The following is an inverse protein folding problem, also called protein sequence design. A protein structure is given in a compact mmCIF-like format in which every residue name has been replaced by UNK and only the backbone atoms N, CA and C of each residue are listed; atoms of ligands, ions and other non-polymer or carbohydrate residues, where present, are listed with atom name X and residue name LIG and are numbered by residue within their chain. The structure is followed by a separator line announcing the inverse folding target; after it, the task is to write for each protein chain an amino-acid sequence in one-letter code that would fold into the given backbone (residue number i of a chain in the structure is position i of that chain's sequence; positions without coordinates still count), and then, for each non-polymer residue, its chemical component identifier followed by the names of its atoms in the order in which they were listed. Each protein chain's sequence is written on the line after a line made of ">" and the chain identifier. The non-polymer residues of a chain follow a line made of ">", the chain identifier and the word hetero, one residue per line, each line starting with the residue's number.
data_IF_134503599056
#
_entry.id   IF_134503599056
#
_cell.length_a   1.000
_cell.length_b   1.000
_cell.length_c   1.000
_cell.angle_alpha   90.00
_cell.angle_beta   90.00
_cell.angle_gamma   90.00
#
_symmetry.space_group_name_H-M   'P 1'
#
loop_
_entity.id
_entity.type
_entity.pdbx_description
1 polymer ?
#
# COMPACT_ATOMS: atom_id res chain seq x y z
N UNK A 1 5.71 11.24 -16.29
CA UNK A 1 6.44 10.51 -15.73
C UNK A 1 7.31 9.61 -16.33
N UNK A 2 8.88 9.58 -15.60
CA UNK A 2 9.23 8.16 -16.37
C UNK A 2 8.52 6.91 -16.11
N UNK A 3 8.16 6.78 -14.41
CA UNK A 3 7.21 5.70 -13.55
C UNK A 3 6.05 5.12 -14.47
N UNK A 4 5.41 5.96 -15.80
CA UNK A 4 4.77 4.92 -16.20
C UNK A 4 5.07 4.63 -17.24
N UNK A 5 6.56 4.46 -17.95
CA UNK A 5 6.81 3.85 -18.81
C UNK A 5 7.53 2.64 -18.16
N UNK A 6 7.69 2.30 -17.23
CA UNK A 6 8.23 1.64 -16.88
C UNK A 6 7.42 -0.12 -16.66
N UNK A 7 7.90 -1.43 -16.95
CA UNK A 7 7.77 -2.26 -17.14
C UNK A 7 7.13 -3.05 -15.78
N UNK A 8 6.40 -3.55 -15.84
CA UNK A 8 5.46 -4.51 -14.50
C UNK A 8 6.85 -4.70 -13.37
N UNK A 9 7.78 -5.32 -14.09
CA UNK A 9 8.82 -5.88 -13.05
C UNK A 9 9.83 -4.60 -12.21
N UNK A 10 9.94 -3.53 -13.48
CA UNK A 10 10.63 -2.08 -12.41
C UNK A 10 9.21 -1.79 -11.94
N UNK A 11 8.02 -1.93 -12.00
CA UNK A 11 7.20 -1.20 -11.02
C UNK A 11 7.01 -1.88 -9.67
N UNK A 12 6.93 -3.35 -10.15
CA UNK A 12 7.39 -4.02 -8.61
C UNK A 12 8.17 -3.82 -8.18
N UNK A 13 9.66 -3.78 -8.16
CA UNK A 13 10.87 -3.82 -8.00
C UNK A 13 10.82 -2.25 -6.99
N UNK A 14 9.98 -1.32 -7.01
CA UNK A 14 9.54 0.00 -6.31
C UNK A 14 8.48 -0.36 -5.50
N UNK A 15 7.65 -0.74 -5.90
CA UNK A 15 6.39 -1.05 -5.19
C UNK A 15 6.39 -2.18 -3.48
N UNK A 16 7.14 -3.27 -3.65
CA UNK A 16 6.96 -4.48 -3.23
C UNK A 16 7.49 -3.96 -1.90
N UNK A 17 8.84 -3.26 -1.49
CA UNK A 17 9.46 -3.45 -0.18
C UNK A 17 8.88 -2.35 0.29
N UNK A 18 7.70 -1.25 -0.71
CA UNK A 18 7.01 0.20 -0.21
C UNK A 18 5.79 -0.56 0.42
N UNK A 19 5.18 -1.74 0.06
CA UNK A 19 4.13 -2.14 0.48
C UNK A 19 4.57 -3.44 1.63
N UNK A 20 5.28 -3.61 1.78
CA UNK A 20 5.91 -4.88 2.58
C UNK A 20 5.93 -4.09 3.85
N UNK A 21 6.35 -2.40 3.63
CA UNK A 21 6.78 -1.84 5.25
C UNK A 21 5.60 -1.48 5.46
N UNK A 22 4.75 -1.02 4.22
CA UNK A 22 3.07 -0.46 4.49
C UNK A 22 2.12 -1.89 5.64
N UNK A 23 2.32 -2.92 5.31
CA UNK A 23 1.57 -4.21 6.14
C UNK A 23 2.38 -4.14 7.02
N UNK A 24 4.16 -4.10 7.08
CA UNK A 24 4.42 -4.93 8.63
C UNK A 24 4.18 -3.62 9.42
N UNK A 25 4.55 -2.30 9.35
CA UNK A 25 4.15 -1.09 9.87
C UNK A 25 2.63 -1.09 10.76
N UNK A 26 1.49 -1.26 9.45
CA UNK A 26 0.22 -1.74 10.03
C UNK A 26 0.01 -2.85 10.85
N UNK A 27 0.79 -3.91 10.40
CA UNK A 27 0.71 -5.06 11.63
C UNK A 27 1.50 -4.36 12.79
N UNK A 28 2.40 -3.72 13.35
CA UNK A 28 2.97 -3.01 14.43
C UNK A 28 2.37 -1.89 14.91
N UNK A 29 1.25 -1.39 14.29
CA UNK A 29 0.63 -0.35 14.46
C UNK A 29 1.79 1.01 14.57
N UNK A 30 2.74 1.28 14.06
CA UNK A 30 3.55 2.11 13.90
C UNK A 30 3.39 3.31 12.57
N UNK A 31 3.17 4.59 12.68
CA UNK A 31 2.31 5.29 11.98
C UNK A 31 3.79 5.84 11.78
N UNK A 32 4.18 5.87 12.03
CA UNK A 32 5.97 7.03 11.38
C UNK A 32 6.09 5.98 10.34
N UNK A 33 6.38 4.55 10.77
CA UNK A 33 6.80 4.02 9.68
C UNK A 33 5.83 3.81 8.53
N UNK A 34 4.35 3.67 8.74
CA UNK A 34 3.70 3.51 7.54
C UNK A 34 3.42 4.56 6.92
N UNK A 35 3.50 5.61 7.24
CA UNK A 35 3.23 7.05 6.67
C UNK A 35 4.58 7.48 5.80
N UNK A 36 6.04 7.05 6.12
CA UNK A 36 7.25 7.85 5.42
C UNK A 36 7.20 7.85 4.29
N UNK A 37 6.72 7.09 3.49
CA UNK A 37 6.74 6.94 2.08
C UNK A 37 5.11 7.81 1.31
N UNK A 38 4.82 8.24 2.22
CA UNK A 38 3.94 8.75 1.63
C UNK A 38 3.70 10.24 1.12
N UNK A 39 3.00 10.88 0.12
CA UNK A 39 2.84 12.26 -0.51
C UNK A 39 2.41 12.87 1.08
N UNK A 40 2.78 14.27 0.78
CA UNK A 40 2.09 15.50 1.99
C UNK A 40 0.68 14.98 2.21
N UNK A 41 -0.24 14.74 0.93
CA UNK A 41 -1.84 15.00 0.56
C UNK A 41 -2.14 13.61 1.42
N UNK A 42 -1.49 12.82 1.40
CA UNK A 42 -1.79 11.57 1.88
C UNK A 42 -1.84 11.00 3.04
N UNK A 43 -0.26 11.75 3.79
CA UNK A 43 -0.18 12.07 5.30
C UNK A 43 -0.98 12.54 5.92
N UNK A 44 -1.61 13.76 5.31
CA UNK A 44 -2.38 14.77 6.09
C UNK A 44 -3.21 14.57 6.43
N UNK A 45 -4.26 12.89 5.61
CA UNK A 45 -5.95 12.22 5.52
C UNK A 45 -5.72 11.35 6.83
N UNK A 46 -4.40 11.39 7.23
CA UNK A 46 -4.30 9.72 7.91
C UNK A 46 -4.07 10.11 9.66
N UNK A 47 -4.92 10.52 10.57
CA UNK A 47 -4.05 10.55 11.95
C UNK A 47 -3.19 9.47 12.40
N UNK A 48 -2.50 9.06 13.40
CA UNK A 48 -2.16 8.08 14.52
C UNK A 48 -3.17 7.12 14.65
N UNK A 49 -4.44 8.29 15.77
CA UNK A 49 -5.57 7.36 16.36
C UNK A 49 -6.31 6.63 15.05
N UNK A 50 -6.26 7.48 13.88
CA UNK A 50 -7.29 6.61 12.62
C UNK A 50 -6.34 5.60 12.33
N UNK A 51 -5.31 5.70 11.91
CA UNK A 51 -4.32 4.28 11.80
C UNK A 51 -4.56 3.31 12.81
N UNK A 52 -4.34 4.08 14.35
CA UNK A 52 -4.70 2.60 14.97
C UNK A 52 -6.14 1.43 15.36
N UNK A 53 -6.81 2.64 14.72
CA UNK A 53 -8.28 2.25 15.18
C UNK A 53 -8.88 1.27 14.01
N UNK A 54 -8.24 1.67 12.45
CA UNK A 54 -8.39 1.08 10.97
C UNK A 54 -7.56 -0.48 11.63
N UNK A 55 -6.17 -0.52 12.14
CA UNK A 55 -5.45 -1.40 12.60
C UNK A 55 -5.95 -2.60 13.39
N UNK A 56 -6.73 -2.02 14.70
CA UNK A 56 -7.14 -3.19 15.41
C UNK A 56 -8.72 -3.23 15.14
N UNK A 57 -9.19 -2.98 14.29
CA UNK A 57 -10.46 -3.45 13.59
C UNK A 57 -10.18 -4.32 12.60
N UNK A 58 -8.90 -4.19 11.67
CA UNK A 58 -9.32 -5.74 10.93
C UNK A 58 -8.02 -6.41 11.55
N UNK A 59 -7.49 -6.13 11.98
CA UNK A 59 -6.89 -7.43 12.92
C UNK A 59 -7.54 -8.41 13.62
N UNK A 60 -9.15 -7.58 14.20
CA UNK A 60 -9.52 -8.36 15.24
C UNK A 60 -10.54 -9.09 14.33
N UNK A 61 -10.83 -8.40 12.66
CA UNK A 61 -11.67 -9.20 12.23
C UNK A 61 -11.50 -9.79 11.59
N UNK A 62 -10.22 -9.50 10.43
CA UNK A 62 -9.71 -10.50 9.10
C UNK A 62 -8.17 -11.21 9.73
N UNK A 63 -7.49 -10.71 10.76
CA UNK A 63 -6.14 -10.98 11.38
C UNK A 63 -5.56 -10.12 10.46
N UNK A 64 -4.05 -10.61 10.63
CA UNK A 64 -2.97 -10.34 9.97
C UNK A 64 -2.92 -10.60 8.19
N UNK A 65 -2.36 -10.03 7.74
CA UNK A 65 -1.82 -9.83 6.48
C UNK A 65 -1.34 -11.06 5.76
N UNK A 66 -1.79 -11.83 5.08
CA UNK A 66 -1.12 -13.05 4.91
C UNK A 66 -0.43 -12.83 2.90
N UNK A 67 -0.29 -13.81 2.88
CA UNK A 67 0.06 -14.34 1.03
C UNK A 67 -0.83 -12.91 -0.01
N UNK A 68 0.14 -12.25 -0.61
CA UNK A 68 -0.20 -11.26 -1.43
C UNK A 68 0.66 -11.37 -2.69
N UNK A 69 -0.23 -11.76 -3.65
CA UNK A 69 -0.04 -12.14 -5.34
C UNK A 69 -0.34 -11.02 -6.15
N UNK A 70 0.58 -11.34 -7.31
CA UNK A 70 0.12 -9.12 -8.21
C UNK A 70 -0.74 -9.96 -9.31
N UNK A 71 -1.20 -8.74 -9.54
CA UNK A 71 -2.26 -9.20 -10.44
C UNK A 71 -2.43 -8.03 -11.81
N UNK A 72 -2.22 -6.91 -11.53
CA UNK A 72 -1.69 -6.02 -12.64
C UNK A 72 -0.97 -4.64 -11.99
N UNK A 73 -0.55 -3.94 -13.26
CA UNK A 73 -0.39 -2.44 -12.69
C UNK A 73 -0.98 -1.66 -14.05
N UNK A 74 -2.03 -0.83 -13.55
CA UNK A 74 -2.75 0.59 -14.14
C UNK A 74 -1.83 1.23 -14.65
N UNK A 75 -1.33 2.10 -15.45
CA UNK A 75 -0.21 3.11 -15.74
C UNK A 75 -1.25 4.13 -16.32
N UNK A 76 -1.44 5.66 -15.46
CA UNK A 76 -1.81 6.44 -15.71
C UNK A 76 -1.10 7.67 -16.05
N UNK A 77 -1.04 8.70 -16.41
CA UNK A 77 -0.38 9.89 -17.19
C UNK A 77 0.98 10.02 -16.31
N UNK A 78 0.65 10.12 -14.73
CA UNK A 78 0.77 10.81 -13.34
C UNK A 78 0.96 9.90 -12.51
N UNK A 79 0.67 8.25 -12.80
CA UNK A 79 0.52 7.54 -11.23
C UNK A 79 0.17 6.29 -12.09
N UNK A 80 0.90 5.18 -11.39
CA UNK A 80 0.54 3.63 -11.54
C UNK A 80 -0.23 3.36 -10.03
N UNK A 81 -1.47 2.56 -10.57
CA UNK A 81 -2.07 2.03 -9.52
C UNK A 81 -1.39 0.22 -9.86
N UNK A 82 -1.09 -0.04 -8.89
CA UNK A 82 -0.46 -1.70 -8.25
C UNK A 82 -1.69 -2.46 -7.08
N UNK A 83 -2.20 -3.41 -8.20
CA UNK A 83 -3.14 -4.57 -7.11
C UNK A 83 -2.74 -5.71 -7.30
N UNK A 84 -2.76 -6.69 -5.98
CA UNK A 84 -2.70 -7.25 -5.31
C UNK A 84 -3.76 -7.95 -5.02
N UNK A 85 -3.67 -9.28 -5.71
CA UNK A 85 -4.66 -10.58 -4.68
C UNK A 85 -4.41 -10.19 -3.13
N UNK A 86 -5.14 -10.16 -2.33
CA UNK A 86 -4.63 -10.14 -0.79
C UNK A 86 -5.30 -11.72 -0.32
N UNK A 87 -4.44 -12.05 1.02
CA UNK A 87 -4.99 -12.73 2.11
C UNK A 87 -5.08 -12.56 3.15
N UNK A 88 -5.98 -13.07 4.30
CA UNK A 88 -5.76 -12.74 5.64
C UNK A 88 -5.54 -14.28 6.74
N UNK A 89 -5.16 -13.81 7.74
CA UNK A 89 -4.64 -15.05 8.45
C UNK A 89 -6.27 -15.59 9.42
N UNK A 90 -6.98 -14.77 9.58
CA UNK A 90 -8.23 -15.36 9.82
C UNK A 90 -9.56 -15.33 8.78
N UNK A 91 -9.82 -14.39 8.55
CA UNK A 91 -11.14 -13.96 7.39
C UNK A 91 -10.70 -14.57 6.04
N UNK A 92 -11.51 -16.24 5.42
CA UNK A 92 -11.31 -16.85 4.29
C UNK A 92 -11.53 -15.64 3.11
N UNK A 93 -11.14 -15.82 2.13
CA UNK A 93 -11.48 -15.29 0.50
C UNK A 93 -10.49 -14.51 -0.35
N UNK A 94 -10.39 -13.85 -0.86
CA UNK A 94 -9.79 -13.06 -1.80
C UNK A 94 -10.24 -11.98 -1.40
N UNK A 95 -8.93 -10.82 -1.54
CA UNK A 95 -9.46 -9.57 -0.94
C UNK A 95 -8.51 -8.87 -1.91
N UNK A 96 -8.69 -7.36 -2.16
CA UNK A 96 -8.07 -6.47 -3.01
C UNK A 96 -6.78 -5.54 -2.23
N UNK A 97 -5.31 -5.57 -2.61
CA UNK A 97 -4.66 -4.63 -1.81
C UNK A 97 -4.13 -3.56 -3.38
N UNK A 98 -4.61 -2.35 -2.71
CA UNK A 98 -4.13 -1.26 -3.74
C UNK A 98 -3.07 -0.59 -2.98
N UNK A 99 -2.33 -0.35 -4.58
CA UNK A 99 -1.25 0.66 -4.24
C UNK A 99 -1.46 2.21 -5.26
N UNK A 100 -1.51 3.39 -4.83
CA UNK A 100 -0.95 4.17 -5.68
C UNK A 100 0.22 5.13 -6.27
N UNK A 101 1.02 4.62 -6.91
CA UNK A 101 2.37 5.41 -6.63
C UNK A 101 2.24 6.28 -7.89
N UNK A 102 3.06 7.34 -6.98
CA UNK A 102 3.67 8.79 -7.71
C UNK A 102 4.59 8.89 -7.95
N UNK A 103 5.90 9.91 -8.66
CA UNK A 103 6.86 9.96 -8.56
C UNK A 103 7.23 11.75 -8.25
N UNK A 104 7.54 12.65 -7.16
CA UNK A 104 7.84 13.63 -7.22
C UNK A 104 9.35 13.98 -6.74
N UNK A 105 10.04 15.02 -7.26
CA UNK A 105 11.37 15.13 -6.93
C UNK A 105 12.13 14.29 -6.96
N UNK A 106 12.10 13.41 -7.41
CA UNK A 106 12.77 12.29 -7.75
C UNK A 106 12.08 11.19 -7.09
N UNK A 107 11.78 10.96 -5.96
CA UNK A 107 11.32 9.74 -5.43
C UNK A 107 10.13 9.36 -5.85
N UNK A 108 9.72 8.02 -5.59
CA UNK A 108 8.51 7.21 -6.08
C UNK A 108 7.76 7.38 -4.38
N UNK A 109 5.98 7.96 -4.17
CA UNK A 109 5.66 7.86 -3.16
C UNK A 109 4.15 7.26 -3.14
N UNK A 110 3.61 7.52 -2.07
CA UNK A 110 2.26 6.07 -1.83
C UNK A 110 1.43 7.76 -1.88
N UNK A 111 0.27 7.99 -2.83
CA UNK A 111 -0.79 8.76 -2.92
C UNK A 111 -2.02 8.19 -2.51
N UNK A 112 -1.67 6.87 -2.41
CA UNK A 112 -3.19 5.85 -1.80
C UNK A 112 -2.73 5.04 -1.67
N UNK A 113 -3.26 3.99 -0.72
CA UNK A 113 -2.93 2.69 -0.58
C UNK A 113 -4.88 2.21 0.48
N UNK A 114 -4.91 0.97 0.09
CA UNK A 114 -6.33 0.76 0.26
C UNK A 114 -6.43 -1.18 0.20
N UNK A 115 -6.36 -1.85 1.31
CA UNK A 115 -7.04 -3.38 1.46
C UNK A 115 -8.37 -3.48 1.99
N UNK A 116 -9.12 -3.98 0.97
CA UNK A 116 -10.98 -3.96 1.47
C UNK A 116 -11.31 -5.35 0.74
#
# INVERSE_FOLDING_TARGET
>A
MDLAQKSDAEILAVATPIMDNLMDASTAIDYERHTRDFTERARSVLSEESLQSICEHYQSTKGFFAKREFVAAFRRPDSVAIVWRQQFTKQPGEFVAELILVQQGGKYLVDHVMVF
#
